data_IF_216687143699
#
_entry.id   IF_216687143699
#
_cell.length_a   1.000
_cell.length_b   1.000
_cell.length_c   1.000
_cell.angle_alpha   90.00
_cell.angle_beta   90.00
_cell.angle_gamma   90.00
#
_symmetry.space_group_name_H-M   'P 1'
#
loop_
_entity.id
_entity.type
_entity.pdbx_description
1 polymer ?
#
# COMPACT_ATOMS: atom_id res chain seq x y z
N UNK A 1 10.44 -19.24 29.61
CA UNK A 1 12.47 -18.42 29.86
C UNK A 1 11.85 -17.38 30.48
N UNK A 2 12.75 -17.38 31.67
CA UNK A 2 12.12 -15.97 32.36
C UNK A 2 12.43 -14.94 31.95
N UNK A 3 11.16 -14.18 31.82
CA UNK A 3 11.08 -12.82 31.05
C UNK A 3 12.46 -11.82 32.39
N UNK A 4 13.52 -11.37 32.26
CA UNK A 4 14.19 -10.70 32.59
C UNK A 4 13.44 -9.28 32.97
N UNK A 5 13.77 -9.20 34.29
CA UNK A 5 13.24 -7.44 34.36
C UNK A 5 14.06 -6.13 33.93
N UNK A 6 13.79 -6.15 32.73
CA UNK A 6 14.45 -4.95 32.01
C UNK A 6 14.41 -3.91 32.66
N UNK A 7 15.35 -3.56 33.21
CA UNK A 7 15.38 -1.85 33.98
C UNK A 7 15.09 -0.61 33.29
N UNK A 8 13.88 -0.21 32.62
CA UNK A 8 13.66 0.67 31.47
C UNK A 8 14.25 1.75 31.93
N UNK A 9 14.13 2.16 32.92
CA UNK A 9 14.86 3.59 33.41
C UNK A 9 16.06 3.79 33.55
N UNK A 10 17.01 2.71 34.16
CA UNK A 10 18.58 2.52 33.79
C UNK A 10 18.59 2.72 32.31
N UNK A 11 17.94 2.27 31.50
CA UNK A 11 18.13 2.13 29.92
C UNK A 11 18.22 3.31 29.60
N UNK A 12 16.70 4.73 30.09
CA UNK A 12 16.77 5.77 29.66
C UNK A 12 18.02 6.64 29.72
N UNK A 13 18.23 6.41 31.24
CA UNK A 13 19.50 7.18 31.68
C UNK A 13 20.34 7.16 30.60
N UNK A 14 21.12 6.03 30.45
CA UNK A 14 22.62 5.72 29.41
C UNK A 14 21.88 6.37 27.96
N UNK A 15 20.77 5.99 27.42
CA UNK A 15 20.66 6.66 26.22
C UNK A 15 20.51 8.51 26.18
N UNK A 16 20.02 9.04 27.50
CA UNK A 16 20.17 10.54 27.22
C UNK A 16 21.74 11.09 27.72
N UNK A 17 22.41 10.04 27.78
CA UNK A 17 23.65 10.99 28.18
C UNK A 17 24.33 11.17 26.52
N UNK A 18 24.79 12.19 25.84
CA UNK A 18 25.86 12.28 25.25
C UNK A 18 27.04 11.82 24.84
N UNK A 19 27.51 11.59 25.59
CA UNK A 19 29.25 11.22 25.99
C UNK A 19 29.23 9.99 26.42
N UNK A 20 28.04 8.99 25.80
CA UNK A 20 28.02 7.79 26.20
C UNK A 20 27.68 6.95 25.08
N UNK A 21 28.48 6.11 24.27
CA UNK A 21 28.58 5.58 23.52
C UNK A 21 27.80 4.47 23.03
N UNK A 22 27.11 4.17 22.83
CA UNK A 22 26.35 3.08 22.34
C UNK A 22 27.38 1.88 22.15
N UNK A 23 27.18 0.88 22.78
CA UNK A 23 28.05 -0.63 22.73
C UNK A 23 27.43 -1.22 21.31
N UNK A 24 28.19 -1.86 20.54
CA UNK A 24 27.30 -2.01 19.11
C UNK A 24 26.84 -3.45 19.47
N UNK A 25 26.06 -4.11 19.13
CA UNK A 25 25.44 -5.16 19.27
C UNK A 25 25.98 -6.65 18.55
N UNK A 26 27.74 -6.21 17.48
CA UNK A 26 28.36 -7.16 17.11
C UNK A 26 28.96 -6.12 15.92
N UNK A 27 29.72 -7.22 15.04
CA UNK A 27 30.16 -6.67 13.92
C UNK A 27 29.41 -6.55 13.18
N UNK A 28 29.06 -5.06 12.25
CA UNK A 28 28.28 -4.91 11.51
C UNK A 28 28.77 -5.93 9.84
N UNK A 29 27.75 -7.10 9.56
CA UNK A 29 27.59 -7.53 8.65
C UNK A 29 27.05 -6.92 7.34
N UNK A 30 27.74 -7.04 6.11
CA UNK A 30 27.01 -6.54 4.47
C UNK A 30 27.01 -7.51 3.76
N UNK A 31 26.13 -7.13 2.53
CA UNK A 31 26.04 -7.81 1.45
C UNK A 31 25.39 -9.29 1.75
N UNK A 32 25.91 -10.50 1.14
CA UNK A 32 24.65 -11.47 1.35
C UNK A 32 24.53 -11.50 3.10
N UNK A 33 25.55 -11.96 3.84
CA UNK A 33 26.00 -11.92 5.15
C UNK A 33 24.85 -11.44 5.91
N UNK A 34 24.63 -10.20 5.42
CA UNK A 34 23.65 -9.21 6.03
C UNK A 34 22.05 -9.67 5.66
N UNK A 35 21.92 -10.08 4.52
CA UNK A 35 20.86 -10.49 3.93
C UNK A 35 20.14 -11.84 4.39
N UNK A 36 21.14 -12.66 4.91
CA UNK A 36 21.32 -14.04 5.56
C UNK A 36 20.72 -13.56 7.29
N UNK A 37 21.16 -12.72 7.31
CA UNK A 37 20.84 -12.58 8.96
C UNK A 37 19.99 -11.66 8.81
N UNK A 38 19.27 -11.01 8.28
CA UNK A 38 17.85 -10.05 7.87
C UNK A 38 16.37 -11.00 7.73
N UNK A 39 16.73 -12.13 7.19
CA UNK A 39 15.81 -13.22 6.80
C UNK A 39 15.75 -14.09 7.58
N UNK A 40 16.56 -13.99 8.40
CA UNK A 40 16.68 -14.93 9.45
C UNK A 40 15.68 -13.85 10.71
N UNK A 41 15.78 -12.88 10.89
CA UNK A 41 15.33 -11.99 12.07
C UNK A 41 13.75 -11.89 11.12
N UNK A 42 13.74 -11.69 10.33
CA UNK A 42 12.47 -11.49 9.83
C UNK A 42 11.19 -13.10 9.99
N UNK A 43 12.23 -13.90 9.86
CA UNK A 43 11.27 -15.37 10.17
C UNK A 43 10.95 -15.25 11.41
N UNK A 44 11.91 -14.96 12.02
CA UNK A 44 11.81 -15.51 13.92
C UNK A 44 10.41 -14.26 14.67
N UNK A 45 10.82 -13.28 13.81
CA UNK A 45 9.80 -12.25 14.00
C UNK A 45 8.18 -12.72 13.56
N UNK A 46 7.90 -13.12 12.50
CA UNK A 46 6.78 -13.46 11.30
C UNK A 46 6.20 -14.66 11.83
N UNK A 47 7.04 -15.21 11.80
CA UNK A 47 7.08 -17.23 11.96
C UNK A 47 7.16 -18.03 10.30
N UNK A 48 6.97 -17.18 9.74
CA UNK A 48 7.01 -17.65 8.19
C UNK A 48 7.41 -16.55 6.94
N UNK A 49 8.08 -17.21 5.69
CA UNK A 49 7.99 -16.07 4.63
C UNK A 49 7.00 -15.80 4.01
N UNK A 50 5.99 -16.56 4.14
CA UNK A 50 4.53 -15.78 3.62
C UNK A 50 3.96 -14.94 4.49
N UNK A 51 4.11 -15.04 5.61
CA UNK A 51 3.33 -13.99 6.84
C UNK A 51 4.50 -12.62 6.66
N UNK A 52 5.67 -12.65 6.69
CA UNK A 52 6.42 -11.67 6.49
C UNK A 52 5.74 -10.59 4.84
N UNK A 53 5.68 -11.53 3.97
CA UNK A 53 5.21 -11.25 2.63
C UNK A 53 3.94 -10.98 2.41
N UNK A 54 3.49 -11.06 3.53
CA UNK A 54 1.51 -10.69 3.87
C UNK A 54 1.53 -9.64 4.41
N UNK A 55 2.52 -9.20 5.47
CA UNK A 55 2.13 -8.15 6.04
C UNK A 55 3.31 -7.13 5.26
N UNK A 56 4.06 -7.36 4.36
CA UNK A 56 4.45 -5.92 3.77
C UNK A 56 3.38 -5.88 2.36
N UNK A 57 2.67 -4.43 3.38
CA UNK A 57 1.36 -3.97 2.30
C UNK A 57 2.34 -3.78 0.92
N UNK A 58 1.15 -3.54 -0.10
CA UNK A 58 1.63 -3.41 -1.46
C UNK A 58 1.37 -1.53 -1.57
N UNK A 59 1.76 -0.99 -0.71
CA UNK A 59 2.14 0.59 -0.18
C UNK A 59 3.53 1.32 -0.80
N UNK A 60 4.38 0.46 -0.69
CA UNK A 60 5.78 1.13 -0.61
C UNK A 60 5.99 0.87 -2.41
N UNK A 61 6.39 2.27 -2.83
CA UNK A 61 6.85 2.38 -4.47
C UNK A 61 8.37 1.26 -4.49
N UNK A 62 8.12 0.57 -5.50
CA UNK A 62 9.56 -0.56 -5.60
C UNK A 62 10.66 0.60 -6.28
N UNK A 63 11.30 0.88 -5.46
CA UNK A 63 12.27 1.76 -6.06
C UNK A 63 13.18 1.28 -7.31
N UNK A 64 13.10 1.73 -8.26
CA UNK A 64 13.78 1.22 -9.93
C UNK A 64 12.90 0.45 -10.50
N UNK A 65 11.59 0.23 -10.05
CA UNK A 65 10.66 0.23 -11.20
C UNK A 65 9.83 1.61 -11.14
N UNK A 66 9.61 1.59 -12.36
CA UNK A 66 8.14 2.78 -12.73
C UNK A 66 6.78 1.60 -12.51
N UNK A 67 6.01 2.18 -11.34
CA UNK A 67 4.82 1.69 -11.06
C UNK A 67 3.99 1.22 -12.55
N UNK A 68 4.30 0.32 -12.70
CA UNK A 68 3.08 -0.55 -13.99
C UNK A 68 1.90 0.23 -13.33
N UNK A 69 1.36 0.78 -14.22
CA UNK A 69 0.07 1.61 -14.12
C UNK A 69 -1.02 0.44 -14.56
N UNK A 70 -1.36 0.12 -13.35
CA UNK A 70 -2.46 -0.93 -13.38
C UNK A 70 -3.18 -1.19 -14.54
N UNK A 71 -2.41 -2.16 -15.40
CA UNK A 71 -2.50 -2.63 -16.93
C UNK A 71 -4.01 -2.57 -17.19
N UNK A 72 -4.76 -2.28 -16.59
CA UNK A 72 -6.28 -2.76 -16.58
C UNK A 72 -7.23 -1.22 -16.71
N UNK A 73 -6.57 -0.35 -16.59
CA UNK A 73 -7.79 1.45 -16.32
C UNK A 73 -7.07 1.90 -18.01
N UNK A 74 -7.90 2.16 -18.73
CA UNK A 74 -7.85 3.18 -20.04
C UNK A 74 -8.97 4.20 -19.83
N UNK A 75 -8.78 5.30 -19.46
CA UNK A 75 -9.60 6.50 -19.74
C UNK A 75 -9.70 7.25 -21.01
N UNK A 76 -11.35 7.43 -21.02
CA UNK A 76 -11.70 8.11 -22.14
C UNK A 76 -11.59 9.84 -21.71
N UNK A 77 -11.59 10.55 -22.93
CA UNK A 77 -12.17 11.56 -22.30
C UNK A 77 -13.22 12.23 -23.05
N UNK A 78 -14.44 12.92 -23.22
CA UNK A 78 -15.11 13.26 -24.43
C UNK A 78 -16.15 14.34 -23.67
N UNK A 79 -16.44 15.16 -24.66
CA UNK A 79 -17.42 16.05 -24.22
C UNK A 79 -18.97 15.87 -24.21
N UNK A 80 -19.82 16.36 -23.16
CA UNK A 80 -21.29 16.37 -23.45
C UNK A 80 -22.08 17.39 -24.02
N UNK A 81 -22.99 17.44 -24.66
CA UNK A 81 -24.09 18.29 -25.21
C UNK A 81 -24.66 19.38 -23.68
N UNK A 82 -25.34 20.54 -23.83
CA UNK A 82 -25.32 21.26 -22.80
C UNK A 82 -26.64 20.28 -22.14
N UNK A 83 -27.73 20.03 -23.08
CA UNK A 83 -28.85 19.15 -22.91
C UNK A 83 -28.15 17.97 -21.94
N UNK A 84 -27.42 17.12 -22.36
CA UNK A 84 -26.78 15.85 -22.08
C UNK A 84 -26.75 16.06 -20.45
N UNK A 85 -26.07 17.42 -20.82
CA UNK A 85 -24.94 17.59 -19.11
C UNK A 85 -26.35 17.96 -18.11
N UNK A 86 -27.56 18.35 -18.87
CA UNK A 86 -28.12 18.92 -17.54
C UNK A 86 -28.71 17.69 -17.24
N UNK A 87 -29.35 16.87 -18.80
CA UNK A 87 -30.03 15.84 -17.97
C UNK A 87 -29.38 14.71 -17.09
N UNK A 88 -27.71 14.21 -17.52
CA UNK A 88 -26.68 13.77 -16.58
C UNK A 88 -26.47 14.22 -14.80
N UNK A 89 -27.19 15.47 -14.56
CA UNK A 89 -26.98 16.25 -13.38
C UNK A 89 -28.44 15.98 -12.41
N UNK A 90 -29.34 15.52 -13.54
CA UNK A 90 -30.86 15.41 -12.81
C UNK A 90 -31.00 13.99 -12.65
N UNK A 91 -30.45 12.87 -13.48
CA UNK A 91 -29.94 12.06 -12.79
C UNK A 91 -28.90 11.49 -11.77
N UNK A 92 -28.21 12.46 -11.53
CA UNK A 92 -26.88 12.24 -10.25
C UNK A 92 -27.73 12.92 -8.82
N UNK A 93 -28.84 13.81 -9.05
CA UNK A 93 -29.30 14.46 -7.90
C UNK A 93 -30.22 13.16 -7.58
N UNK A 94 -31.35 12.69 -8.66
CA UNK A 94 -32.86 11.42 -8.43
C UNK A 94 -31.72 10.09 -7.44
N UNK A 95 -30.56 9.59 -8.19
CA UNK A 95 -29.78 8.41 -7.48
C UNK A 95 -29.06 8.66 -6.61
N UNK A 96 -28.09 9.86 -6.26
CA UNK A 96 -27.27 10.21 -5.33
C UNK A 96 -25.96 10.02 -5.17
N UNK A 97 -25.82 8.78 -6.38
CA UNK A 97 -24.50 8.02 -6.81
C UNK A 97 -23.33 9.18 -7.17
N UNK A 98 -22.13 8.96 -7.57
CA UNK A 98 -20.92 9.18 -8.34
C UNK A 98 -21.10 9.69 -9.38
N UNK A 99 -20.47 10.87 -10.33
CA UNK A 99 -20.59 11.09 -12.01
C UNK A 99 -19.98 9.43 -12.39
N UNK A 100 -18.71 9.42 -11.96
CA UNK A 100 -18.06 7.87 -12.57
C UNK A 100 -18.76 6.65 -12.30
N UNK A 101 -19.52 6.67 -11.55
CA UNK A 101 -20.14 5.08 -11.07
C UNK A 101 -21.04 5.21 -12.67
N UNK A 102 -22.16 5.88 -12.68
CA UNK A 102 -23.01 6.58 -13.85
C UNK A 102 -22.90 6.27 -14.79
N UNK A 103 -21.51 7.26 -15.32
CA UNK A 103 -20.99 6.90 -16.82
C UNK A 103 -20.73 5.44 -16.77
N UNK A 104 -19.72 4.94 -15.92
CA UNK A 104 -19.74 3.50 -16.19
C UNK A 104 -20.88 2.06 -15.96
N UNK A 105 -21.87 2.86 -15.64
CA UNK A 105 -23.15 1.77 -15.73
C UNK A 105 -23.73 2.30 -16.97
N UNK A 106 -23.95 3.59 -17.39
CA UNK A 106 -24.66 3.90 -18.62
C UNK A 106 -23.63 3.25 -19.55
N UNK A 107 -22.62 3.04 -19.70
CA UNK A 107 -21.64 2.51 -21.06
C UNK A 107 -22.00 1.04 -20.92
N UNK A 108 -21.51 0.34 -19.56
CA UNK A 108 -21.96 -0.98 -19.46
C UNK A 108 -23.08 -2.02 -19.95
N UNK A 109 -24.13 -0.88 -19.89
CA UNK A 109 -25.53 -1.25 -20.57
C UNK A 109 -25.42 -1.16 -21.84
N UNK A 110 -25.29 0.08 -21.90
CA UNK A 110 -25.10 -0.10 -23.59
C UNK A 110 -24.37 -0.76 -24.40
N UNK A 111 -22.97 -1.02 -23.65
CA UNK A 111 -22.13 -2.08 -24.78
C UNK A 111 -22.83 -3.90 -24.55
N UNK A 112 -23.68 -3.76 -23.21
CA UNK A 112 -24.68 -4.83 -23.26
C UNK A 112 -25.83 -5.17 -24.28
N UNK A 113 -26.08 -4.53 -24.55
CA UNK A 113 -27.46 -4.40 -25.38
C UNK A 113 -26.89 -4.16 -26.89
N UNK A 114 -25.77 -3.93 -27.07
CA UNK A 114 -25.46 -3.72 -28.69
C UNK A 114 -24.59 -4.97 -28.89
N UNK A 115 -24.34 -5.95 -27.60
CA UNK A 115 -23.90 -7.37 -28.21
C UNK A 115 -24.77 -8.28 -27.74
N UNK A 116 -26.18 -7.92 -27.57
CA UNK A 116 -27.29 -8.89 -27.38
C UNK A 116 -28.55 -8.65 -28.55
N UNK A 117 -27.57 -7.93 -30.02
CA UNK A 117 -27.99 -7.26 -31.02
C UNK A 117 -27.41 -7.57 -32.17
#
# INVERSE_FOLDING_TARGET
>A
MSEKDVDYDALSDRYADPDAAVQPSGPAVTGEAAAAAGREFAIAEYGSVEAMESEIRRGRPRIGREPERSASQRTVRATLSDQDWEAFEELRAQTGAQQATLVRNAIHQYLLAQRAS
#
